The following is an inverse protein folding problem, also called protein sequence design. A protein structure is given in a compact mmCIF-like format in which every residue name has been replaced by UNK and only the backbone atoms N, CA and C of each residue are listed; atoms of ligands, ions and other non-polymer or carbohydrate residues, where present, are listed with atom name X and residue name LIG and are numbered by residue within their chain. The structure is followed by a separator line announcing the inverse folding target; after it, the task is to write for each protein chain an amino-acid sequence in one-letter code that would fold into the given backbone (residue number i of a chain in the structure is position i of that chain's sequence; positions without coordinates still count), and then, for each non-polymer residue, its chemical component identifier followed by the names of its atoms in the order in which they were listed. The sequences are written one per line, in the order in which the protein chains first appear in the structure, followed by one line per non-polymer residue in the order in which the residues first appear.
data_IF_448068764946
#
_entry.id   IF_448068764946
#
_cell.length_a   1.000
_cell.length_b   1.000
_cell.length_c   1.000
_cell.angle_alpha   90.00
_cell.angle_beta   90.00
_cell.angle_gamma   90.00
#
_symmetry.space_group_name_H-M   'P 1'
#
loop_
_entity.id
_entity.type
_entity.pdbx_description
1 polymer ?
#
# COMPACT_ATOMS: atom_id res chain seq x y z
N UNK A 1 16.07 -3.02 1.98
CA UNK A 1 15.50 -2.49 0.59
C UNK A 1 15.13 -1.11 1.67
N UNK A 2 14.37 -0.64 0.12
CA UNK A 2 13.95 0.91 -0.12
C UNK A 2 12.87 1.19 -1.10
N UNK A 3 11.81 2.06 -0.72
CA UNK A 3 11.00 2.02 -1.64
C UNK A 3 11.45 3.25 -2.74
N UNK A 4 11.24 3.28 -3.69
CA UNK A 4 12.30 4.32 -4.59
C UNK A 4 10.63 4.74 -5.65
N UNK A 5 9.59 4.10 -5.92
CA UNK A 5 8.39 4.48 -6.49
C UNK A 5 6.84 4.63 -6.53
N UNK A 6 5.88 5.27 -6.55
CA UNK A 6 4.79 4.64 -6.47
C UNK A 6 4.33 4.98 -8.14
N UNK A 7 3.55 4.46 -8.59
CA UNK A 7 2.33 4.33 -9.43
C UNK A 7 1.11 3.68 -9.55
N UNK A 8 0.39 4.58 -9.79
CA UNK A 8 -1.32 4.18 -9.89
C UNK A 8 -1.57 4.32 -11.47
N UNK A 9 -2.49 3.31 -11.69
CA UNK A 9 -2.95 2.62 -12.89
C UNK A 9 -4.34 2.66 -12.84
N UNK A 10 -5.35 3.23 -13.24
CA UNK A 10 -6.72 3.51 -13.52
C UNK A 10 -7.25 2.17 -13.94
N UNK A 11 -8.52 1.39 -13.89
CA UNK A 11 -9.09 0.26 -14.37
C UNK A 11 -10.31 0.51 -14.82
N UNK A 12 -10.85 -0.16 -16.23
CA UNK A 12 -11.71 0.27 -16.85
C UNK A 12 -13.11 0.28 -15.80
N UNK A 13 -12.68 -0.29 -14.78
CA UNK A 13 -14.06 -0.87 -13.70
C UNK A 13 -14.23 0.40 -12.77
N UNK A 14 -12.88 1.64 -12.65
CA UNK A 14 -13.17 2.44 -11.88
C UNK A 14 -12.29 1.74 -10.82
N UNK A 15 -11.72 0.85 -10.90
CA UNK A 15 -10.71 0.63 -9.50
C UNK A 15 -9.25 1.21 -9.94
N UNK A 16 -8.72 0.96 -8.94
CA UNK A 16 -7.29 1.44 -9.14
C UNK A 16 -6.51 0.35 -8.50
N UNK A 17 -5.10 0.22 -9.39
CA UNK A 17 -4.05 -0.61 -9.56
C UNK A 17 -2.63 -0.03 -8.55
N UNK A 18 -2.53 0.13 -7.52
CA UNK A 18 -1.12 0.44 -6.89
C UNK A 18 0.07 -0.20 -7.04
N UNK A 19 1.05 0.12 -7.62
CA UNK A 19 2.35 -0.45 -7.42
C UNK A 19 3.31 0.02 -6.63
N UNK A 20 4.13 -0.45 -5.88
CA UNK A 20 5.26 0.25 -4.91
C UNK A 20 6.39 -0.37 -5.53
N UNK A 21 7.49 0.12 -5.60
CA UNK A 21 9.22 -0.60 -6.55
C UNK A 21 9.71 0.24 -5.38
N UNK A 22 10.42 -1.27 -5.65
CA UNK A 22 12.10 -1.27 -4.31
C UNK A 22 13.50 -1.36 -5.22
N UNK A 23 14.36 -0.89 -4.67
CA UNK A 23 15.44 -0.87 -4.89
C UNK A 23 16.38 -2.05 -5.06
N UNK A 24 15.53 -3.09 -4.30
CA UNK A 24 15.70 -4.59 -4.62
C UNK A 24 15.27 -5.14 -5.91
N UNK A 25 14.18 -4.79 -6.60
CA UNK A 25 13.76 -5.22 -7.73
C UNK A 25 12.12 -5.63 -7.58
N UNK A 26 12.08 -5.39 -6.07
CA UNK A 26 10.33 -6.42 -5.70
C UNK A 26 9.68 -5.21 -6.39
N UNK A 27 8.13 -4.97 -6.89
CA UNK A 27 7.15 -4.67 -6.94
C UNK A 27 5.72 -5.00 -6.01
N UNK A 28 5.46 -4.47 -4.92
CA UNK A 28 4.09 -4.60 -4.61
C UNK A 28 2.93 -4.20 -4.76
N UNK A 29 2.02 -5.01 -4.78
CA UNK A 29 0.64 -4.13 -5.83
C UNK A 29 -0.66 -3.92 -4.70
N UNK A 30 -1.37 -3.28 -4.78
CA UNK A 30 -1.93 -2.68 -3.57
C UNK A 30 -3.40 -2.10 -4.55
N UNK A 31 -4.83 -2.23 -3.92
CA UNK A 31 -6.21 -2.16 -4.46
C UNK A 31 -7.11 -1.45 -3.62
N UNK A 32 -6.80 0.24 -4.02
CA UNK A 32 -7.07 1.43 -3.16
C UNK A 32 -8.91 1.03 -3.75
N UNK A 33 -9.53 1.41 -2.74
CA UNK A 33 -11.06 1.17 -2.54
C UNK A 33 -11.79 2.31 -2.45
N UNK A 34 -12.14 3.13 -3.79
CA UNK A 34 -12.88 4.35 -3.69
C UNK A 34 -13.27 4.59 -4.68
N UNK A 35 -14.16 3.38 -5.49
CA UNK A 35 -14.96 3.88 -7.32
C UNK A 35 -15.30 4.89 -7.90
N UNK A 36 -15.56 6.15 -6.82
CA UNK A 36 -16.26 7.37 -7.22
C UNK A 36 -15.70 8.56 -7.22
N UNK A 37 -14.18 8.29 -5.95
CA UNK A 37 -13.07 9.43 -5.92
C UNK A 37 -11.98 8.76 -6.31
N UNK A 38 -11.39 7.48 -7.68
CA UNK A 38 -10.48 7.30 -7.71
C UNK A 38 -9.15 8.25 -8.09
N UNK A 39 -9.37 9.67 -8.71
CA UNK A 39 -8.36 10.50 -9.01
C UNK A 39 -8.17 11.01 -7.31
N UNK A 40 -8.68 11.59 -6.70
CA UNK A 40 -8.89 11.72 -5.64
C UNK A 40 -7.70 11.27 -4.72
N UNK A 41 -8.01 9.47 -4.22
CA UNK A 41 -7.46 8.35 -3.87
C UNK A 41 -6.15 8.21 -4.46
N UNK A 42 -5.49 8.51 -5.69
CA UNK A 42 -4.62 8.46 -6.23
C UNK A 42 -3.61 9.61 -6.47
N UNK A 43 -3.97 10.73 -5.56
CA UNK A 43 -3.28 12.13 -5.36
C UNK A 43 -2.94 11.75 -3.87
N UNK A 44 -3.77 10.95 -3.39
CA UNK A 44 -3.84 10.62 -1.70
C UNK A 44 -2.30 9.82 -1.78
N UNK A 45 -2.06 8.73 -2.38
CA UNK A 45 -1.53 8.00 -2.40
C UNK A 45 0.15 8.74 -2.93
N UNK A 46 0.25 9.52 -4.25
CA UNK A 46 1.25 9.75 -3.90
C UNK A 46 1.40 10.97 -2.70
N UNK A 47 0.66 11.93 -2.14
CA UNK A 47 1.21 12.89 -1.39
C UNK A 47 1.54 12.17 0.23
N UNK A 48 1.04 10.62 0.64
CA UNK A 48 1.33 9.75 1.36
C UNK A 48 2.54 9.19 0.75
N UNK A 49 2.98 8.50 -0.16
CA UNK A 49 3.94 7.98 -1.15
C UNK A 49 5.28 8.53 -0.93
N UNK A 50 5.23 10.09 -0.80
CA UNK A 50 6.82 11.02 -0.47
C UNK A 50 6.78 10.92 0.58
N UNK A 51 6.32 10.45 1.81
CA UNK A 51 7.17 9.56 2.82
C UNK A 51 7.93 8.92 2.87
N UNK A 52 7.07 7.74 2.20
CA UNK A 52 7.46 6.58 2.05
C UNK A 52 8.73 6.18 1.51
N UNK A 53 9.34 7.25 0.02
CA UNK A 53 10.34 7.10 -0.83
C UNK A 53 11.34 7.18 0.35
N UNK A 54 12.50 6.16 -0.10
CA UNK A 54 14.10 5.90 0.51
C UNK A 54 13.85 4.85 1.89
N UNK A 55 12.50 4.95 2.36
CA UNK A 55 12.36 4.03 3.49
C UNK A 55 11.97 2.44 3.42
N UNK A 56 12.08 1.57 4.02
CA UNK A 56 12.25 0.11 4.54
C UNK A 56 10.47 -0.04 4.11
N UNK A 57 10.01 -0.77 3.04
CA UNK A 57 8.68 -1.10 3.20
C UNK A 57 8.38 -2.37 4.01
N UNK A 58 8.98 -3.27 4.95
CA UNK A 58 9.17 -4.03 5.59
C UNK A 58 8.69 -3.08 6.89
N UNK A 59 8.67 -2.33 7.17
CA UNK A 59 8.20 -1.35 8.63
C UNK A 59 6.47 -1.24 8.63
N UNK A 60 6.16 -2.51 8.04
CA UNK A 60 4.39 -1.77 7.67
C UNK A 60 4.11 -1.27 9.06
N UNK A 61 3.48 -1.60 10.15
CA UNK A 61 3.07 -0.98 11.27
C UNK A 61 3.56 0.52 11.59
N UNK A 62 5.20 0.76 11.53
CA UNK A 62 5.42 1.79 11.75
C UNK A 62 5.18 2.52 10.71
N UNK A 63 5.08 2.33 9.47
CA UNK A 63 4.09 3.30 8.15
C UNK A 63 3.01 3.31 8.17
N UNK A 64 1.91 2.29 9.04
CA UNK A 64 0.88 2.44 8.90
C UNK A 64 0.24 3.61 10.00
N UNK A 65 1.28 3.67 11.13
CA UNK A 65 0.27 4.24 12.13
C UNK A 65 1.37 5.71 11.89
N UNK A 66 2.42 5.95 11.32
CA UNK A 66 2.86 7.37 10.50
C UNK A 66 1.63 8.29 10.13
N UNK A 67 1.04 7.34 8.49
CA UNK A 67 0.38 7.93 7.63
C UNK A 67 -1.17 8.08 8.48
N UNK A 68 -1.22 7.31 8.86
CA UNK A 68 -3.04 7.49 9.95
C UNK A 68 -2.78 8.40 10.98
N UNK A 69 -1.94 8.49 11.84
CA UNK A 69 -1.47 9.30 13.15
C UNK A 69 -1.52 10.68 12.47
N UNK A 70 -0.80 11.02 11.86
CA UNK A 70 -0.09 12.30 10.82
C UNK A 70 -1.42 13.06 10.51
N UNK A 71 -2.40 12.16 9.65
CA UNK A 71 -3.66 12.86 9.58
C UNK A 71 -4.31 13.70 10.57
N UNK A 72 -4.58 14.80 10.52
CA UNK A 72 -5.94 15.36 11.44
C UNK A 72 -7.22 14.73 11.52
N UNK A 73 -7.41 14.41 10.01
CA UNK A 73 -8.57 13.48 10.01
C UNK A 73 -8.33 12.27 9.69
N UNK A 74 -7.86 11.70 10.94
CA UNK A 74 -7.63 9.88 10.60
C UNK A 74 -8.31 9.30 10.06
N UNK A 75 -10.32 9.39 10.04
CA UNK A 75 -11.21 8.38 9.71
C UNK A 75 -11.41 9.80 7.99
N UNK A 76 -10.87 9.86 7.70
CA UNK A 76 -11.86 10.41 6.01
C UNK A 76 -11.57 9.40 5.08
N UNK A 77 -12.69 9.12 4.19
CA UNK A 77 -12.16 7.55 3.46
C UNK A 77 -11.42 7.42 2.49
N UNK A 78 -11.18 8.60 1.92
CA UNK A 78 -9.83 9.02 1.22
C UNK A 78 -9.00 8.66 1.81
N UNK A 79 -8.44 9.17 2.55
CA UNK A 79 -6.86 8.48 3.33
C UNK A 79 -7.10 6.92 3.51
N UNK A 80 -8.30 7.15 4.09
CA UNK A 80 -7.99 5.27 4.44
C UNK A 80 -7.78 4.26 3.07
N UNK A 81 -8.87 4.60 2.11
CA UNK A 81 -8.62 4.48 0.72
C UNK A 81 -7.12 3.92 0.64
N UNK A 82 -6.45 5.25 0.66
CA UNK A 82 -5.12 5.30 0.32
C UNK A 82 -4.24 4.55 1.31
N UNK A 83 -4.36 4.75 2.38
CA UNK A 83 -3.70 3.94 3.18
C UNK A 83 -3.48 2.59 3.13
N UNK A 84 -4.90 1.87 3.02
CA UNK A 84 -5.13 0.58 2.74
C UNK A 84 -4.74 -0.15 1.75
N UNK A 85 -4.47 1.07 0.09
CA UNK A 85 -3.99 0.11 -0.96
C UNK A 85 -2.38 0.17 -0.74
N UNK A 86 -1.60 1.00 0.07
CA UNK A 86 -0.25 1.45 0.46
C UNK A 86 0.05 -0.09 1.33
N UNK A 87 -0.83 -0.04 2.47
CA UNK A 87 -0.24 -1.12 3.21
C UNK A 87 -0.35 -2.75 2.62
N UNK A 88 -1.61 -2.71 1.63
CA UNK A 88 -1.58 -4.20 1.16
C UNK A 88 -0.21 -4.25 0.19
N UNK A 89 0.04 -3.09 -0.83
CA UNK A 89 1.21 -3.57 -1.54
C UNK A 89 2.56 -3.76 -0.82
N UNK A 90 2.95 -3.01 0.60
CA UNK A 90 3.84 -3.26 1.61
C UNK A 90 3.27 -5.05 1.97
N UNK A 91 2.36 -5.42 2.18
CA UNK A 91 1.98 -6.94 2.63
C UNK A 91 2.74 -7.87 1.20
N UNK A 92 2.42 -7.33 0.24
CA UNK A 92 2.64 -8.05 -0.56
C UNK A 92 4.25 -8.37 -1.53
N UNK A 93 4.96 -6.93 -1.11
CA UNK A 93 6.46 -7.15 -1.13
C UNK A 93 7.14 -7.56 0.14
N UNK A 94 6.40 -8.16 1.43
CA UNK A 94 6.66 -8.95 2.68
C UNK A 94 6.37 -10.31 2.63
N UNK A 95 5.55 -11.13 1.41
CA UNK A 95 5.11 -11.88 0.73
C UNK A 95 6.30 -12.40 0.34
N UNK A 96 6.93 -11.61 -0.73
CA UNK A 96 7.30 -12.07 -2.21
C UNK A 96 9.21 -11.98 -1.19
N UNK A 97 9.10 -11.24 -0.72
CA UNK A 97 10.38 -11.20 0.27
C UNK A 97 10.67 -12.34 1.44
N UNK A 98 9.76 -12.71 1.99
CA UNK A 98 9.78 -14.18 2.56
C UNK A 98 9.27 -15.38 1.36
N UNK A 99 9.33 -15.34 0.42
CA UNK A 99 8.54 -16.35 -0.19
C UNK A 99 7.67 -17.03 0.15
N UNK A 100 6.73 -16.08 0.67
CA UNK A 100 5.71 -17.20 1.13
C UNK A 100 4.39 -16.32 1.09
N UNK A 101 3.19 -16.79 1.26
CA UNK A 101 1.77 -16.35 0.93
C UNK A 101 1.70 -15.77 1.84
N UNK A 102 0.83 -14.38 1.85
CA UNK A 102 0.75 -13.61 3.06
C UNK A 102 0.01 -14.25 4.18
N UNK A 103 -1.13 -15.49 3.83
CA UNK A 103 -1.84 -15.98 4.84
C UNK A 103 -0.82 -16.57 5.67
N UNK A 104 0.33 -17.26 5.41
CA UNK A 104 1.30 -17.76 6.11
C UNK A 104 1.61 -17.34 6.94
N UNK A 105 2.61 -15.83 6.82
CA UNK A 105 2.86 -14.88 7.71
C UNK A 105 1.71 -14.08 8.77
N UNK A 106 0.72 -14.37 8.36
CA UNK A 106 -0.58 -14.18 9.60
C UNK A 106 -1.31 -15.30 10.12
N UNK A 107 0.06 -16.11 10.64
CA UNK A 107 -0.57 -17.40 11.49
C UNK A 107 -0.71 -18.83 10.68
N UNK A 108 -0.84 -18.70 9.24
CA UNK A 108 -1.13 -20.12 8.48
C UNK A 108 -2.53 -20.55 8.61
N UNK A 109 -2.60 -21.66 7.94
CA UNK A 109 -5.04 -21.56 7.63
C UNK A 109 -5.66 -22.22 8.07
N UNK A 110 -6.57 -21.64 8.62
CA UNK A 110 -7.67 -21.84 9.38
C UNK A 110 -8.51 -22.81 8.61
N UNK A 111 -8.51 -23.12 7.35
CA UNK A 111 -9.39 -24.19 6.30
C UNK A 111 -8.24 -24.64 5.11
N UNK A 112 -9.09 -25.62 4.46
CA UNK A 112 -8.54 -25.97 3.37
C UNK A 112 -9.10 -24.90 1.53
#
# INVERSE_FOLDING_TARGET
MKITRFDVTPLNNRGLLLQVETDAGLTGLGAPMNYEHGRTVERAILDMGDYLIGRDPLQIEDHWQTLYRSSYSRQMPILLAALSGIEMACLDILGKTANLPVWKLLGGSVRD
#
